data_IF_299986275402
#
_entry.id   IF_299986275402
#
_cell.length_a   1.000
_cell.length_b   1.000
_cell.length_c   1.000
_cell.angle_alpha   90.00
_cell.angle_beta   90.00
_cell.angle_gamma   90.00
#
_symmetry.space_group_name_H-M   'P 1'
#
loop_
_entity.id
_entity.type
_entity.pdbx_description
1 polymer ?
#
# COMPACT_ATOMS: atom_id res chain seq x y z
N UNK A 1 3.78 -36.11 -13.63
CA UNK A 1 2.49 -35.93 -12.95
C UNK A 1 1.66 -34.96 -14.14
N UNK A 2 0.49 -35.81 -14.27
CA UNK A 2 -0.65 -34.67 -15.53
C UNK A 2 -1.37 -33.67 -13.98
N UNK A 3 -1.84 -32.79 -14.71
CA UNK A 3 -2.45 -31.34 -13.96
C UNK A 3 -3.35 -31.94 -13.30
N UNK A 4 -4.22 -32.86 -13.75
CA UNK A 4 -4.86 -33.62 -12.16
C UNK A 4 -4.76 -34.99 -11.61
N UNK A 5 -3.39 -34.97 -11.51
CA UNK A 5 -2.50 -35.55 -10.97
C UNK A 5 -2.23 -34.84 -9.83
N UNK A 6 -1.68 -33.83 -10.37
CA UNK A 6 -1.06 -32.71 -8.91
C UNK A 6 -2.06 -32.28 -8.66
N UNK A 7 -3.07 -31.47 -9.33
CA UNK A 7 -4.52 -31.43 -8.29
C UNK A 7 -4.98 -32.07 -7.35
N UNK A 8 -5.41 -33.41 -7.34
CA UNK A 8 -5.71 -34.38 -6.44
C UNK A 8 -4.63 -34.60 -5.45
N UNK A 9 -3.29 -34.41 -5.93
CA UNK A 9 -1.99 -34.68 -5.01
C UNK A 9 -2.28 -33.38 -3.87
N UNK A 10 -2.59 -32.33 -4.46
CA UNK A 10 -2.52 -31.36 -3.45
C UNK A 10 -3.64 -30.73 -2.34
N UNK A 11 -5.22 -31.38 -2.80
CA UNK A 11 -6.29 -31.12 -2.68
C UNK A 11 -6.11 -32.81 -1.61
N UNK A 12 -5.54 -34.06 -2.16
CA UNK A 12 -5.69 -34.66 -1.11
C UNK A 12 -4.76 -34.45 0.29
N UNK A 13 -3.83 -33.93 0.51
CA UNK A 13 -2.67 -33.51 1.24
C UNK A 13 -3.48 -32.71 2.48
N UNK A 14 -4.69 -31.86 2.04
CA UNK A 14 -5.51 -31.17 2.78
C UNK A 14 -5.93 -32.25 3.95
N UNK A 15 -6.09 -33.42 3.97
CA UNK A 15 -6.19 -33.77 4.94
C UNK A 15 -5.06 -34.34 6.40
N UNK A 16 -4.09 -33.35 5.96
CA UNK A 16 -3.12 -33.99 6.89
C UNK A 16 -3.07 -32.57 7.61
N UNK A 17 -3.91 -31.52 7.43
CA UNK A 17 -4.03 -30.46 7.72
C UNK A 17 -5.08 -30.51 9.37
N UNK A 18 -4.62 -29.45 10.52
CA UNK A 18 -5.17 -29.87 11.91
C UNK A 18 -6.09 -28.82 12.10
N UNK A 19 -6.79 -27.95 11.04
CA UNK A 19 -7.29 -26.62 11.32
C UNK A 19 -8.59 -27.65 10.57
N UNK A 20 -10.00 -27.01 11.53
CA UNK A 20 -11.37 -27.35 11.23
C UNK A 20 -11.71 -26.97 9.41
N UNK A 21 -12.10 -28.22 8.89
CA UNK A 21 -12.61 -27.85 7.98
C UNK A 21 -13.94 -27.28 7.82
N UNK A 22 -13.77 -25.74 6.89
CA UNK A 22 -14.66 -24.93 7.12
C UNK A 22 -14.29 -23.67 5.86
N UNK A 23 -15.57 -23.41 5.43
CA UNK A 23 -15.42 -22.72 4.01
C UNK A 23 -15.52 -23.65 2.94
N UNK A 24 -15.23 -24.70 2.58
CA UNK A 24 -15.90 -25.80 1.53
C UNK A 24 -14.84 -25.17 0.40
N UNK A 25 -14.95 -25.24 -0.61
CA UNK A 25 -14.40 -25.01 -1.92
C UNK A 25 -13.81 -23.36 -2.27
N UNK A 26 -14.09 -22.68 -1.62
CA UNK A 26 -13.84 -21.28 -1.49
C UNK A 26 -13.15 -21.52 -0.96
N UNK A 27 -12.96 -21.85 0.77
CA UNK A 27 -11.51 -21.61 1.32
C UNK A 27 -10.26 -22.13 0.59
N UNK A 28 -10.24 -23.39 -0.24
CA UNK A 28 -9.76 -24.19 -0.89
C UNK A 28 -9.16 -22.98 -1.66
N UNK A 29 -10.17 -22.41 -3.11
CA UNK A 29 -9.74 -21.42 -3.95
C UNK A 29 -8.89 -20.34 -3.45
N UNK A 30 -9.07 -20.06 -2.34
CA UNK A 30 -8.01 -19.02 -1.65
C UNK A 30 -7.07 -19.58 -1.55
N UNK A 31 -7.02 -20.51 -0.60
CA UNK A 31 -5.62 -21.02 -0.68
C UNK A 31 -4.68 -21.89 -1.27
N UNK A 32 -5.42 -21.83 -2.87
CA UNK A 32 -4.77 -22.34 -4.20
C UNK A 32 -4.24 -20.60 -4.86
N UNK A 33 -4.90 -19.37 -4.69
CA UNK A 33 -4.50 -18.16 -4.77
C UNK A 33 -3.22 -18.23 -4.00
N UNK A 34 -3.09 -18.21 -2.92
CA UNK A 34 -1.84 -17.50 -2.17
C UNK A 34 -0.80 -18.32 -2.64
N UNK A 35 -1.11 -19.88 -2.97
CA UNK A 35 -0.15 -20.73 -3.18
C UNK A 35 0.55 -20.53 -4.41
N UNK A 36 -0.72 -20.07 -5.68
CA UNK A 36 -0.19 -19.50 -6.84
C UNK A 36 0.88 -18.34 -6.85
N UNK A 37 0.27 -17.35 -6.00
CA UNK A 37 0.91 -16.14 -5.66
C UNK A 37 2.57 -16.54 -5.08
N UNK A 38 2.83 -17.11 -4.10
CA UNK A 38 3.84 -17.43 -3.75
C UNK A 38 4.94 -18.04 -4.36
N UNK A 39 4.01 -19.45 -5.29
CA UNK A 39 5.15 -19.90 -6.24
C UNK A 39 5.61 -18.69 -7.67
N UNK A 40 4.76 -17.75 -8.29
CA UNK A 40 4.96 -17.03 -9.35
C UNK A 40 5.99 -16.10 -8.56
N UNK A 41 6.06 -15.59 -7.54
CA UNK A 41 7.53 -14.90 -7.28
C UNK A 41 8.66 -15.90 -6.51
N UNK A 42 8.50 -17.46 -6.81
CA UNK A 42 9.90 -17.72 -7.32
C UNK A 42 10.04 -18.93 -6.07
N UNK A 43 9.05 -18.88 -4.97
CA UNK A 43 9.13 -19.66 -3.76
C UNK A 43 8.10 -20.75 -3.99
N UNK A 44 8.56 -22.03 -3.13
CA UNK A 44 7.60 -23.27 -3.63
C UNK A 44 7.08 -23.93 -1.76
N UNK A 45 5.85 -23.33 -1.85
CA UNK A 45 5.06 -23.38 -0.48
C UNK A 45 4.07 -24.48 -1.02
N UNK A 46 4.04 -25.77 -0.46
CA UNK A 46 2.76 -26.56 -0.56
C UNK A 46 1.25 -26.17 -0.24
N UNK A 47 0.71 -26.54 -1.16
CA UNK A 47 -0.76 -25.88 -0.74
C UNK A 47 -1.45 -26.37 0.75
N UNK A 48 -1.38 -27.15 1.17
CA UNK A 48 -1.50 -27.60 2.42
C UNK A 48 -0.80 -26.29 3.94
N UNK A 49 0.39 -25.94 3.18
CA UNK A 49 0.83 -25.06 4.17
C UNK A 49 0.82 -23.50 3.92
N UNK A 50 0.23 -23.49 2.95
CA UNK A 50 -0.30 -21.94 2.28
C UNK A 50 -1.88 -21.91 2.56
N UNK A 51 -2.63 -23.18 2.82
CA UNK A 51 -3.45 -22.86 3.32
C UNK A 51 -3.69 -22.85 4.92
N UNK A 52 -2.86 -23.52 5.62
CA UNK A 52 -3.10 -23.90 7.19
C UNK A 52 -2.44 -22.10 8.14
N UNK A 53 -1.40 -21.94 6.98
CA UNK A 53 -1.24 -20.35 7.86
C UNK A 53 -1.37 -19.11 7.16
N UNK A 54 -1.93 -19.70 5.59
CA UNK A 54 -2.76 -17.91 5.56
C UNK A 54 -4.45 -18.19 5.94
N UNK A 55 -4.95 -19.32 6.35
CA UNK A 55 -5.94 -19.15 7.04
C UNK A 55 -5.80 -18.62 8.73
N UNK A 56 -4.84 -18.82 9.47
CA UNK A 56 -4.05 -18.06 10.95
C UNK A 56 -4.27 -16.92 10.72
N UNK A 57 -3.10 -16.44 9.38
CA UNK A 57 -2.94 -15.20 9.36
C UNK A 57 -4.64 -13.92 9.27
N UNK A 58 -5.55 -14.66 8.13
CA UNK A 58 -6.87 -14.33 8.04
C UNK A 58 -7.93 -14.33 9.04
N UNK A 59 -7.93 -14.96 9.62
CA UNK A 59 -9.02 -15.84 10.51
C UNK A 59 -8.45 -15.82 11.89
N UNK A 60 -7.47 -16.03 12.29
CA UNK A 60 -7.07 -16.33 13.76
C UNK A 60 -7.37 -17.41 14.22
N UNK A 61 -6.76 -17.29 15.03
CA UNK A 61 -6.71 -18.74 16.42
C UNK A 61 -7.95 -19.48 16.08
N UNK A 62 -7.86 -20.66 15.70
CA UNK A 62 -9.02 -21.56 15.35
C UNK A 62 -9.63 -22.45 16.77
N UNK A 63 -11.23 -22.73 17.08
CA UNK A 63 -11.41 -23.20 17.92
C UNK A 63 -10.82 -24.28 18.49
N UNK A 64 -10.62 -25.13 17.68
CA UNK A 64 -9.62 -26.44 17.59
C UNK A 64 -8.49 -26.51 16.60
N UNK A 65 -7.57 -27.07 17.30
CA UNK A 65 -6.47 -27.63 16.04
C UNK A 65 -6.16 -28.93 16.56
N UNK A 66 -6.66 -30.07 15.52
CA UNK A 66 -6.53 -31.49 15.63
C UNK A 66 -7.22 -31.99 14.33
N UNK A 67 -6.36 -33.43 14.26
CA UNK A 67 -7.06 -34.23 13.13
C UNK A 67 -8.43 -34.64 13.63
N UNK A 68 -9.25 -35.06 12.61
CA UNK A 68 -10.19 -35.98 12.96
C UNK A 68 -9.67 -37.60 12.62
N UNK A 69 -9.75 -38.27 13.70
CA UNK A 69 -9.72 -39.78 13.54
C UNK A 69 -10.05 -40.26 12.50
N UNK A 70 -11.30 -39.91 11.86
CA UNK A 70 -11.91 -40.78 10.88
C UNK A 70 -11.57 -40.41 9.82
N UNK A 71 -11.10 -39.77 9.36
CA UNK A 71 -10.30 -38.63 8.28
C UNK A 71 -9.13 -39.49 8.13
N UNK A 72 -8.39 -39.19 9.39
CA UNK A 72 -7.04 -40.22 9.35
C UNK A 72 -6.86 -42.01 8.79
N UNK A 73 -7.65 -42.49 9.22
CA UNK A 73 -8.55 -43.66 9.23
C UNK A 73 -8.52 -44.25 7.48
N UNK A 74 -9.38 -42.79 7.12
CA UNK A 74 -9.92 -43.38 5.46
C UNK A 74 -9.19 -42.65 4.66
N UNK A 75 -8.05 -42.30 5.19
CA UNK A 75 -6.82 -41.63 3.93
C UNK A 75 -5.70 -43.26 4.22
N UNK A 76 -6.08 -44.08 4.98
CA UNK A 76 -5.13 -45.00 5.31
C UNK A 76 -3.97 -44.65 6.21
N UNK A 77 -4.32 -43.85 6.94
CA UNK A 77 -2.86 -43.22 8.11
C UNK A 77 -3.72 -44.02 9.36
N UNK A 78 -3.11 -44.95 9.80
CA UNK A 78 -3.18 -45.67 10.76
C UNK A 78 -2.02 -45.35 12.06
N UNK A 79 -2.63 -45.85 13.48
CA UNK A 79 -1.96 -45.04 14.86
C UNK A 79 0.07 -45.52 14.80
N UNK A 80 0.01 -46.43 13.80
CA UNK A 80 1.05 -47.10 13.83
C UNK A 80 2.13 -46.67 12.51
N UNK A 81 1.43 -45.63 11.69
CA UNK A 81 2.10 -45.15 10.85
C UNK A 81 3.48 -44.13 10.86
N UNK A 82 4.45 -43.82 10.11
CA UNK A 82 5.83 -42.99 10.47
C UNK A 82 5.08 -41.88 10.39
N UNK A 83 4.13 -41.52 9.47
CA UNK A 83 3.66 -40.07 9.74
C UNK A 83 2.50 -39.38 10.96
N UNK A 84 1.69 -40.51 11.68
CA UNK A 84 1.39 -40.06 13.06
C UNK A 84 2.30 -39.00 13.75
N UNK A 85 3.54 -39.22 14.16
CA UNK A 85 4.63 -38.33 14.47
C UNK A 85 5.01 -37.28 14.04
N UNK A 86 4.94 -37.03 12.48
CA UNK A 86 5.29 -35.47 11.53
C UNK A 86 3.73 -35.31 11.74
N UNK A 87 2.51 -35.38 11.92
CA UNK A 87 1.51 -34.91 12.16
C UNK A 87 1.52 -34.44 13.82
N UNK A 88 1.72 -35.02 14.54
CA UNK A 88 1.90 -34.61 15.91
C UNK A 88 2.51 -33.10 15.90
N UNK A 89 3.96 -33.11 15.67
CA UNK A 89 4.97 -32.30 15.10
C UNK A 89 4.72 -30.82 14.39
N UNK A 90 3.76 -31.03 13.70
CA UNK A 90 3.31 -30.11 12.56
C UNK A 90 1.81 -29.58 13.26
N UNK A 91 1.45 -30.11 13.99
CA UNK A 91 0.12 -30.05 14.93
C UNK A 91 0.42 -29.02 16.20
N UNK A 92 2.22 -29.42 16.49
CA UNK A 92 2.76 -28.64 17.71
C UNK A 92 3.06 -27.19 16.98
N UNK A 93 3.28 -27.22 15.57
CA UNK A 93 3.78 -26.00 15.28
C UNK A 93 2.65 -25.54 14.71
N UNK A 94 1.82 -25.92 14.56
CA UNK A 94 0.58 -24.71 13.85
C UNK A 94 0.36 -24.17 15.11
N UNK A 95 -0.45 -24.83 16.58
CA UNK A 95 -0.58 -24.27 17.60
C UNK A 95 -0.05 -23.40 18.35
N UNK A 96 2.08 -23.51 18.09
CA UNK A 96 2.70 -22.63 18.45
C UNK A 96 2.32 -21.24 17.99
N UNK A 97 2.44 -21.45 16.43
CA UNK A 97 2.10 -20.49 15.68
C UNK A 97 0.70 -19.44 15.59
N UNK A 98 -0.42 -19.94 16.34
CA UNK A 98 -1.44 -19.45 16.92
C UNK A 98 -1.51 -18.67 17.76
N UNK A 99 -0.26 -19.12 18.45
CA UNK A 99 -0.38 -17.52 19.81
C UNK A 99 0.60 -16.71 19.45
N UNK A 100 0.99 -16.62 17.99
CA UNK A 100 1.91 -15.40 17.69
C UNK A 100 0.98 -14.47 17.85
N UNK A 101 1.80 -12.97 18.38
CA UNK A 101 1.22 -11.94 18.06
C UNK A 101 0.63 -11.86 17.00
N UNK A 102 1.54 -12.11 15.49
CA UNK A 102 1.19 -11.83 14.37
C UNK A 102 -0.04 -12.16 13.90
N UNK A 103 -0.62 -13.89 14.28
CA UNK A 103 -1.72 -14.24 14.16
C UNK A 103 -2.75 -13.74 15.32
N UNK A 104 -2.57 -13.20 16.36
CA UNK A 104 -3.51 -12.42 17.06
C UNK A 104 -4.07 -11.23 16.57
N UNK A 105 -3.19 -10.22 15.49
CA UNK A 105 -3.43 -9.26 15.18
C UNK A 105 -3.69 -8.72 14.19
N UNK A 106 -3.03 -9.33 12.90
CA UNK A 106 -3.24 -10.07 11.59
C UNK A 106 -4.39 -9.96 10.76
N UNK A 107 -5.65 -10.62 11.50
CA UNK A 107 -7.30 -10.81 10.77
C UNK A 107 -7.53 -9.21 11.38
N UNK A 108 -7.54 -8.47 11.98
CA UNK A 108 -8.09 -7.49 12.23
C UNK A 108 -7.72 -6.23 11.14
N UNK A 109 -6.89 -6.01 10.61
CA UNK A 109 -6.19 -5.85 9.11
C UNK A 109 -6.69 -5.91 7.73
N UNK A 110 -7.47 -6.86 8.04
CA UNK A 110 -8.06 -7.34 6.55
C UNK A 110 -7.41 -6.97 5.52
N UNK A 111 -5.97 -8.18 5.67
CA UNK A 111 -4.94 -8.25 4.49
C UNK A 111 -5.47 -8.80 3.29
N UNK A 112 -5.05 -8.09 2.07
CA UNK A 112 -5.17 -8.66 0.71
C UNK A 112 -4.46 -9.70 0.99
N UNK A 113 -5.12 -10.72 -0.32
CA UNK A 113 -4.33 -12.33 -0.76
C UNK A 113 -2.86 -11.87 -1.19
N UNK A 114 -2.05 -11.02 -2.09
CA UNK A 114 -0.76 -10.96 -2.15
C UNK A 114 0.03 -10.53 -0.87
N UNK A 115 -0.42 -9.75 0.10
CA UNK A 115 -0.04 -9.29 1.68
C UNK A 115 -0.10 -10.70 2.51
N UNK A 116 -1.22 -11.34 2.66
CA UNK A 116 -1.39 -12.95 3.32
C UNK A 116 0.26 -13.91 2.71
N UNK A 117 -0.11 -13.88 0.82
CA UNK A 117 1.21 -14.98 0.73
C UNK A 117 2.62 -14.23 0.53
N UNK A 118 2.58 -12.93 0.80
CA UNK A 118 3.96 -12.49 1.03
C UNK A 118 4.08 -12.81 2.70
N UNK A 119 3.36 -13.26 3.36
CA UNK A 119 3.58 -12.99 4.51
C UNK A 119 4.10 -14.74 4.90
N UNK A 120 2.97 -15.59 4.39
CA UNK A 120 3.47 -17.10 4.34
C UNK A 120 4.39 -17.26 3.41
N UNK A 121 5.02 -16.64 2.38
CA UNK A 121 6.45 -16.76 2.12
C UNK A 121 7.74 -16.56 2.74
N UNK A 122 7.48 -15.26 3.83
CA UNK A 122 8.75 -14.80 4.71
C UNK A 122 8.56 -15.44 5.60
N UNK A 123 7.48 -16.45 5.78
CA UNK A 123 7.67 -17.03 7.61
C UNK A 123 8.44 -18.77 6.55
N UNK A 124 7.81 -19.42 5.95
CA UNK A 124 8.24 -20.36 5.59
C UNK A 124 9.41 -20.93 4.19
N UNK A 125 9.44 -19.68 3.30
CA UNK A 125 9.98 -20.02 2.78
C UNK A 125 11.46 -20.26 2.33
N UNK A 126 12.07 -19.60 4.05
CA UNK A 126 13.46 -19.80 4.45
C UNK A 126 13.83 -20.74 4.95
N UNK A 127 13.03 -21.42 5.42
CA UNK A 127 12.78 -23.05 6.31
C UNK A 127 12.53 -24.11 4.87
N UNK A 128 12.09 -23.89 3.74
CA UNK A 128 12.00 -24.43 3.13
C UNK A 128 12.66 -24.80 1.67
N UNK A 129 13.22 -23.52 1.60
CA UNK A 129 14.42 -23.36 0.30
C UNK A 129 15.54 -24.50 0.54
N UNK A 130 16.23 -24.31 1.21
CA UNK A 130 16.96 -25.55 1.54
C UNK A 130 17.05 -26.88 0.72
N UNK A 131 15.81 -27.12 1.03
CA UNK A 131 15.23 -28.25 -0.13
C UNK A 131 15.86 -28.52 -0.89
N UNK A 132 16.04 -27.23 -1.89
CA UNK A 132 16.31 -27.59 -3.26
C UNK A 132 15.52 -27.38 -4.19
N UNK A 133 15.33 -26.25 -5.57
CA UNK A 133 14.73 -26.47 -6.27
C UNK A 133 13.94 -27.57 -6.93
N UNK A 134 14.92 -28.92 -6.99
CA UNK A 134 14.84 -30.06 -8.24
C UNK A 134 13.53 -30.66 -6.97
N UNK A 135 13.47 -30.58 -6.12
CA UNK A 135 12.38 -31.90 -5.12
C UNK A 135 11.10 -30.72 -5.04
N UNK A 136 11.23 -29.50 -4.97
CA UNK A 136 10.14 -28.37 -5.36
C UNK A 136 9.54 -28.49 -6.90
N UNK A 137 10.24 -28.36 -7.13
CA UNK A 137 9.69 -27.99 -9.31
C UNK A 137 9.26 -29.29 -9.83
N UNK A 138 10.10 -30.19 -9.39
CA UNK A 138 9.10 -31.74 -9.59
C UNK A 138 7.62 -31.66 -8.93
N UNK A 139 7.37 -30.88 -7.91
CA UNK A 139 6.37 -31.22 -7.79
C UNK A 139 5.07 -30.12 -7.80
N UNK A 140 5.64 -29.37 -7.97
CA UNK A 140 5.16 -27.38 -7.77
C UNK A 140 5.13 -26.82 -9.38
N UNK A 141 5.04 -27.28 -10.57
CA UNK A 141 5.27 -27.13 -11.18
C UNK A 141 4.13 -26.29 -12.17
N UNK A 142 3.13 -25.89 -11.55
CA UNK A 142 1.98 -25.38 -12.35
C UNK A 142 1.14 -24.74 -11.26
N UNK A 143 0.48 -23.50 -11.62
CA UNK A 143 -0.64 -22.71 -10.62
C UNK A 143 -1.94 -24.10 -10.76
N UNK A 144 -2.44 -24.22 -9.68
CA UNK A 144 -3.72 -24.58 -9.09
C UNK A 144 -4.87 -23.69 -9.89
N UNK A 145 -6.24 -24.34 -10.07
CA UNK A 145 -6.90 -24.02 -10.41
C UNK A 145 -7.94 -22.72 -9.69
N UNK A 146 -8.43 -21.49 -9.72
CA UNK A 146 -8.86 -20.66 -8.87
C UNK A 146 -10.71 -20.85 -9.14
N UNK A 147 -11.58 -22.14 -10.12
CA UNK A 147 -12.38 -21.95 -10.06
C UNK A 147 -13.18 -22.96 -8.95
N UNK A 148 -13.77 -22.82 -8.17
CA UNK A 148 -14.22 -23.38 -6.91
C UNK A 148 -15.30 -24.42 -7.84
N UNK A 149 -15.30 -25.12 -8.77
CA UNK A 149 -15.96 -26.20 -8.98
C UNK A 149 -14.76 -27.49 -9.37
N UNK A 150 -13.46 -27.04 -9.40
CA UNK A 150 -12.82 -27.70 -9.40
C UNK A 150 -12.18 -28.68 -8.05
N UNK A 151 -13.23 -28.03 -6.63
CA UNK A 151 -12.87 -28.56 -5.79
C UNK A 151 -14.40 -29.11 -4.80
N UNK A 152 -15.21 -28.90 -5.82
CA UNK A 152 -16.72 -29.08 -4.99
C UNK A 152 -17.17 -30.67 -4.74
N UNK A 153 -16.61 -31.12 -5.76
CA UNK A 153 -17.14 -32.86 -5.77
C UNK A 153 -15.77 -34.05 -4.42
N UNK A 154 -14.93 -33.35 -4.28
CA UNK A 154 -13.52 -33.65 -3.51
C UNK A 154 -13.54 -34.18 -2.41
N UNK A 155 -13.22 -35.81 -1.68
CA UNK A 155 -13.02 -36.17 -1.05
C UNK A 155 -11.45 -36.04 -0.55
N UNK A 156 -10.96 -35.44 0.84
CA UNK A 156 -8.93 -35.43 0.20
C UNK A 156 -8.88 -36.59 1.09
N UNK A 157 -9.46 -37.21 1.94
CA UNK A 157 -9.04 -38.78 2.59
C UNK A 157 -8.88 -39.49 1.39
N UNK A 158 -10.00 -40.08 0.73
CA UNK A 158 -10.17 -40.92 -0.44
C UNK A 158 -8.53 -40.00 -1.78
N UNK A 159 -8.67 -39.02 -2.15
CA UNK A 159 -7.32 -38.87 -2.94
C UNK A 159 -6.35 -39.13 -2.08
N UNK A 160 -6.33 -38.86 -1.05
CA UNK A 160 -4.60 -38.48 -0.36
C UNK A 160 -4.18 -40.29 -0.52
N UNK A 161 -5.55 -41.57 -0.11
CA UNK A 161 -5.03 -42.94 -0.18
C UNK A 161 -4.49 -43.08 -1.32
N UNK A 162 -5.09 -42.55 -2.66
CA UNK A 162 -4.60 -42.92 -4.15
C UNK A 162 -2.91 -42.18 -4.41
N UNK A 163 -3.08 -40.88 -4.12
CA UNK A 163 -1.51 -40.21 -4.60
C UNK A 163 -0.82 -39.77 -3.29
N UNK A 164 -0.93 -40.13 -2.03
CA UNK A 164 -0.22 -39.79 -1.11
C UNK A 164 0.50 -38.60 -0.71
N UNK A 165 1.57 -38.13 -0.14
CA UNK A 165 2.31 -37.30 0.38
C UNK A 165 3.30 -36.62 0.06
N UNK A 166 3.83 -37.19 -1.19
CA UNK A 166 5.48 -36.98 -1.31
C UNK A 166 6.05 -36.21 -0.94
N UNK A 167 5.64 -35.21 -1.50
CA UNK A 167 6.52 -33.99 -1.21
C UNK A 167 6.14 -33.01 0.19
N UNK A 168 4.87 -33.17 0.69
CA UNK A 168 4.23 -32.53 1.70
C UNK A 168 5.02 -33.44 2.92
N UNK A 169 5.39 -33.99 2.80
CA UNK A 169 5.89 -35.21 4.00
C UNK A 169 7.29 -34.71 4.42
N UNK A 170 8.00 -34.53 3.28
CA UNK A 170 9.45 -34.30 3.28
C UNK A 170 9.58 -32.19 3.84
N UNK A 171 8.24 -31.46 3.30
CA UNK A 171 8.36 -30.36 3.69
C UNK A 171 8.16 -30.66 5.16
N UNK A 172 6.84 -31.38 5.80
CA UNK A 172 6.34 -31.17 6.46
C UNK A 172 7.51 -31.65 8.24
N UNK A 173 8.32 -32.60 7.35
CA UNK A 173 9.56 -33.01 8.18
C UNK A 173 10.84 -32.21 8.33
N UNK A 174 10.76 -31.06 7.24
CA UNK A 174 11.54 -30.27 7.51
C UNK A 174 11.22 -28.87 8.43
N UNK A 175 9.63 -28.37 8.26
CA UNK A 175 9.09 -27.86 9.14
C UNK A 175 9.29 -28.22 10.83
N UNK A 176 9.30 -29.27 10.96
CA UNK A 176 9.33 -30.38 12.56
C UNK A 176 10.45 -29.69 12.97
N UNK A 177 11.30 -30.55 12.65
CA UNK A 177 13.06 -30.02 12.49
C UNK A 177 13.51 -28.65 12.86
N UNK A 178 12.87 -27.66 12.05
CA UNK A 178 12.87 -26.27 12.22
C UNK A 178 12.27 -25.49 12.63
N UNK A 179 11.09 -26.15 13.73
CA UNK A 179 10.17 -25.12 14.50
C UNK A 179 10.34 -23.67 15.13
N UNK A 180 11.34 -23.90 15.92
CA UNK A 180 11.81 -22.35 16.38
C UNK A 180 12.77 -21.82 15.22
N UNK A 181 12.78 -21.55 13.88
CA UNK A 181 13.23 -21.27 12.93
C UNK A 181 11.85 -20.33 12.34
N UNK A 182 11.02 -20.94 12.38
CA UNK A 182 9.26 -21.17 11.85
C UNK A 182 8.52 -20.13 12.80
N UNK A 183 8.80 -20.17 14.00
CA UNK A 183 8.34 -19.66 14.90
C UNK A 183 9.12 -17.79 15.26
N UNK A 184 10.30 -17.90 14.97
CA UNK A 184 11.18 -16.55 15.10
C UNK A 184 10.93 -15.69 13.40
N UNK A 185 11.19 -16.45 12.70
CA UNK A 185 10.51 -15.98 11.30
C UNK A 185 9.10 -15.20 11.91
N UNK A 186 8.30 -15.67 12.26
CA UNK A 186 6.85 -15.46 11.98
C UNK A 186 6.64 -13.60 13.26
N UNK A 187 7.35 -14.65 14.39
CA UNK A 187 7.77 -13.12 15.35
C UNK A 187 8.70 -12.17 14.89
N UNK A 188 9.46 -12.23 13.91
CA UNK A 188 10.16 -10.77 13.44
C UNK A 188 9.48 -10.51 12.28
N UNK A 189 8.18 -10.86 12.05
CA UNK A 189 6.94 -10.29 11.06
C UNK A 189 7.14 -8.54 11.86
N UNK A 190 7.13 -7.53 11.25
CA UNK A 190 7.25 -6.15 11.84
C UNK A 190 5.17 -5.86 11.78
N UNK A 191 4.81 -5.89 12.59
CA UNK A 191 3.15 -5.63 12.93
C UNK A 191 2.95 -3.86 12.57
N UNK A 192 4.23 -3.14 12.56
CA UNK A 192 3.36 -1.73 11.97
C UNK A 192 3.97 -1.72 10.75
N UNK A 193 4.45 -2.67 10.00
CA UNK A 193 4.37 -2.52 8.38
C UNK A 193 3.27 -3.11 8.07
N UNK A 194 2.47 -4.08 8.50
CA UNK A 194 1.24 -4.65 8.52
C UNK A 194 0.07 -3.49 8.65
N UNK A 195 0.26 -3.30 9.79
CA UNK A 195 -0.75 -1.74 10.05
C UNK A 195 -0.80 -0.65 8.92
N UNK A 196 0.65 -0.35 8.17
CA UNK A 196 0.49 1.10 7.19
C UNK A 196 -0.18 0.13 5.91
N UNK A 197 0.70 -0.67 5.52
CA UNK A 197 0.09 -1.94 4.63
C UNK A 197 -1.40 -1.39 4.47
N UNK A 198 -2.28 -1.98 5.35
CA UNK A 198 -3.53 -2.06 5.59
C UNK A 198 -3.92 -0.40 5.36
N UNK A 199 -3.67 0.50 6.44
CA UNK A 199 -3.88 2.14 5.96
C UNK A 199 -4.33 2.23 4.72
N UNK A 200 -2.98 1.91 3.82
CA UNK A 200 -2.83 2.45 2.48
C UNK A 200 -3.22 1.19 1.14
N UNK A 201 -3.17 0.24 1.41
CA UNK A 201 -3.37 -1.05 0.87
C UNK A 201 -4.97 -1.35 0.88
N UNK A 202 -6.13 -0.67 1.07
CA UNK A 202 -7.54 -1.07 0.42
C UNK A 202 -7.89 -1.12 -0.95
N UNK A 203 -7.58 -2.21 -1.58
CA UNK A 203 -8.35 -2.63 -2.98
C UNK A 203 -7.71 -1.62 -3.86
N UNK A 204 -7.14 -2.06 -4.78
CA UNK A 204 -7.28 -2.13 -6.41
C UNK A 204 -6.24 -2.23 -7.03
N UNK A 205 -5.13 -1.29 -6.65
CA UNK A 205 -3.71 -1.30 -7.43
C UNK A 205 -2.50 -2.25 -7.53
N UNK A 206 -2.86 -3.26 -6.59
CA UNK A 206 -1.58 -4.43 -6.31
C UNK A 206 -2.50 -6.00 -6.11
N UNK A 207 -2.96 -6.04 -7.50
CA UNK A 207 -3.32 -7.05 -7.88
C UNK A 207 -2.33 -7.96 -8.58
N UNK A 208 -1.85 -9.46 -8.04
CA UNK A 208 -1.50 -10.11 -8.92
C UNK A 208 0.35 -10.27 -8.53
N UNK A 209 1.08 -11.03 -9.18
CA UNK A 209 2.38 -11.79 -8.12
C UNK A 209 3.34 -10.72 -8.35
N UNK A 210 3.49 -9.88 -8.86
CA UNK A 210 4.66 -8.53 -8.75
C UNK A 210 4.17 -7.72 -7.55
N UNK A 211 2.63 -7.46 -7.11
CA UNK A 211 2.33 -7.03 -5.83
C UNK A 211 2.87 -7.89 -4.59
N UNK A 212 2.60 -9.07 -5.12
CA UNK A 212 3.18 -9.99 -3.66
C UNK A 212 4.51 -10.21 -3.37
N UNK A 213 5.50 -9.97 -4.60
CA UNK A 213 6.74 -10.06 -4.77
C UNK A 213 7.67 -8.58 -3.80
N UNK A 214 6.66 -7.72 -4.26
CA UNK A 214 7.40 -6.16 -3.54
C UNK A 214 6.91 -6.00 -1.74
N UNK A 215 5.63 -6.68 -1.65
CA UNK A 215 5.25 -7.06 -0.16
C UNK A 215 6.15 -7.59 0.27
N UNK A 216 6.85 -8.93 -0.16
CA UNK A 216 7.54 -9.42 0.10
C UNK A 216 8.55 -9.12 0.43
N UNK A 217 9.13 -8.00 -0.06
CA UNK A 217 10.38 -7.18 -0.33
C UNK A 217 10.66 -6.48 0.38
N UNK A 218 9.41 -5.43 1.22
CA UNK A 218 9.32 -5.07 2.02
C UNK A 218 9.09 -5.47 3.83
N UNK A 219 8.61 -6.61 3.78
CA UNK A 219 8.84 -7.40 5.03
C UNK A 219 10.46 -7.51 4.98
N UNK A 220 11.48 -7.73 3.98
CA UNK A 220 12.63 -7.78 4.25
C UNK A 220 13.90 -6.71 4.18
N UNK A 221 13.28 -5.61 4.20
CA UNK A 221 13.92 -4.70 4.25
C UNK A 221 13.99 -3.31 5.47
N UNK A 222 15.02 -3.67 6.16
CA UNK A 222 15.03 -2.80 7.63
C UNK A 222 14.95 -1.83 7.25
N UNK A 223 15.52 -1.13 6.27
CA UNK A 223 14.95 0.17 6.11
C UNK A 223 13.56 0.88 5.64
N UNK A 224 12.85 -0.30 5.32
CA UNK A 224 11.36 -0.03 4.93
C UNK A 224 10.68 0.27 6.66
N UNK A 225 11.04 -0.53 7.08
CA UNK A 225 10.61 -0.63 9.02
C UNK A 225 10.86 0.16 9.65
N UNK A 226 12.25 1.31 9.31
CA UNK A 226 12.09 2.47 9.48
C UNK A 226 11.67 3.86 8.98
N UNK A 227 11.14 3.79 7.84
CA UNK A 227 10.14 4.79 7.01
C UNK A 227 8.88 4.67 7.82
N UNK A 228 8.47 3.13 8.02
CA UNK A 228 7.10 3.09 7.78
C UNK A 228 6.80 3.09 9.86
N UNK A 229 7.85 2.75 10.60
CA UNK A 229 7.78 3.21 11.83
C UNK A 229 7.27 4.78 12.32
N UNK A 230 8.39 5.74 11.33
CA UNK A 230 8.52 7.28 11.59
C UNK A 230 7.03 7.56 10.76
N UNK A 231 6.35 7.02 9.26
CA UNK A 231 4.94 7.19 9.10
C UNK A 231 3.90 6.85 9.65
N UNK A 232 4.00 6.03 10.71
CA UNK A 232 2.70 5.88 11.44
C UNK A 232 2.84 6.61 12.94
N UNK A 233 3.89 7.17 12.76
CA UNK A 233 4.10 8.41 14.20
C UNK A 233 3.04 9.89 14.08
N UNK A 234 3.11 9.93 12.57
CA UNK A 234 2.39 10.86 11.79
C UNK A 234 1.47 11.14 11.71
N UNK A 235 0.60 9.73 11.00
CA UNK A 235 -0.39 9.63 11.08
C UNK A 235 -1.98 10.09 11.51
N UNK A 236 -1.60 9.89 12.70
CA UNK A 236 -2.66 9.89 13.67
C UNK A 236 -3.13 11.30 13.37
N UNK A 237 -2.85 12.49 14.01
CA UNK A 237 -2.84 13.66 14.10
C UNK A 237 -3.70 14.09 12.19
N UNK A 238 -2.95 13.57 11.19
CA UNK A 238 -3.70 13.39 9.84
C UNK A 238 -5.20 13.34 9.95
N UNK A 239 -5.25 11.95 10.17
CA UNK A 239 -6.50 11.31 10.10
C UNK A 239 -7.36 12.09 11.37
N UNK A 240 -6.83 12.52 12.18
CA UNK A 240 -7.73 13.51 12.73
C UNK A 240 -8.71 15.03 12.43
N UNK A 241 -8.08 15.55 11.29
CA UNK A 241 -8.18 16.56 10.14
C UNK A 241 -9.70 15.69 9.49
N UNK A 242 -9.38 14.26 9.45
CA UNK A 242 -11.27 14.16 8.93
C UNK A 242 -11.81 14.10 9.11
N UNK A 243 -11.98 14.00 10.84
CA UNK A 243 -13.36 13.82 11.21
C UNK A 243 -13.14 15.57 11.79
N UNK A 244 -12.90 16.33 11.66
CA UNK A 244 -12.87 18.05 11.50
C UNK A 244 -13.85 17.77 10.12
N UNK A 245 -13.66 17.42 9.11
CA UNK A 245 -14.21 17.73 7.52
C UNK A 245 -15.74 16.86 7.70
N UNK A 246 -15.85 16.13 8.51
CA UNK A 246 -17.07 15.64 8.45
C UNK A 246 -18.47 16.58 9.40
N UNK A 247 -17.89 17.58 9.38
CA UNK A 247 -19.20 18.44 9.97
C UNK A 247 -19.50 19.71 9.62
N UNK A 248 -19.30 19.75 8.28
CA UNK A 248 -19.95 20.57 7.55
C UNK A 248 -20.07 20.04 5.74
N UNK A 249 -21.04 19.50 5.48
CA UNK A 249 -21.45 19.39 4.60
C UNK A 249 -22.91 20.53 4.50
N UNK A 250 -22.45 21.62 3.96
CA UNK A 250 -23.67 22.21 3.86
C UNK A 250 -24.43 21.30 2.82
N UNK A 251 -26.24 20.91 3.37
CA UNK A 251 -26.55 20.38 2.52
C UNK A 251 -27.48 21.99 1.47
N UNK A 252 -27.09 21.36 -0.17
CA UNK A 252 -27.68 22.11 -0.91
C UNK A 252 -27.29 23.45 -0.95
N UNK A 253 -26.83 23.34 -2.35
CA UNK A 253 -26.49 24.72 -3.38
C UNK A 253 -26.99 26.23 -2.56
N UNK A 254 -26.14 26.71 -1.63
CA UNK A 254 -26.39 28.11 -1.32
C UNK A 254 -26.48 29.69 -2.26
N UNK A 255 -27.29 30.23 -2.01
CA UNK A 255 -27.67 31.43 -2.80
C UNK A 255 -26.51 32.12 -2.61
N UNK A 256 -25.57 32.63 -3.37
CA UNK A 256 -24.67 34.07 -2.83
C UNK A 256 -25.09 35.00 -3.08
N UNK A 257 -26.44 35.19 -3.72
CA UNK A 257 -27.17 36.56 -4.31
C UNK A 257 -28.10 36.83 -5.16
N UNK A 258 -28.78 37.86 -5.67
CA UNK A 258 -29.30 38.04 -6.60
C UNK A 258 -28.93 39.13 -7.36
N UNK A 259 -28.98 38.39 -9.08
CA UNK A 259 -28.45 38.91 -10.37
C UNK A 259 -29.66 39.22 -11.13
N UNK A 260 -29.29 40.24 -11.73
CA UNK A 260 -30.20 40.26 -13.15
C UNK A 260 -30.39 39.53 -14.18
N UNK A 261 -29.53 39.24 -14.41
CA UNK A 261 -29.20 37.79 -15.16
C UNK A 261 -28.54 36.36 -14.81
N UNK A 262 -29.42 35.22 -16.01
CA UNK A 262 -29.18 34.18 -15.19
C UNK A 262 -30.05 33.38 -16.06
N UNK A 263 -29.42 32.02 -15.79
CA UNK A 263 -30.56 30.62 -16.27
C UNK A 263 -32.35 30.47 -16.19
N UNK A 264 -33.03 30.67 -16.94
CA UNK A 264 -34.47 30.53 -16.12
C UNK A 264 -34.66 29.48 -15.19
N UNK A 265 -33.71 28.51 -15.01
CA UNK A 265 -33.60 27.63 -13.68
C UNK A 265 -33.79 28.15 -12.84
N UNK A 266 -33.11 29.45 -12.57
CA UNK A 266 -32.37 30.15 -11.20
C UNK A 266 -33.38 31.51 -11.09
N UNK A 267 -34.73 31.39 -11.93
CA UNK A 267 -35.49 32.98 -11.48
C UNK A 267 -35.73 32.75 -10.60
N UNK A 268 -35.85 33.73 -9.57
CA UNK A 268 -36.17 33.99 -8.06
C UNK A 268 -37.58 33.81 -8.34
N UNK A 269 -38.62 32.63 -7.12
CA UNK A 269 -39.53 32.54 -7.62
C UNK A 269 -40.89 33.68 -7.60
N UNK A 270 -40.64 34.37 -6.73
CA UNK A 270 -41.38 35.69 -6.65
C UNK A 270 -41.34 36.26 -7.94
N UNK A 271 -40.53 36.31 -8.84
CA UNK A 271 -40.69 36.84 -10.07
C UNK A 271 -41.85 35.74 -11.23
N UNK A 272 -42.05 34.70 -10.86
CA UNK A 272 -42.77 33.88 -11.30
C UNK A 272 -44.23 34.31 -11.27
N UNK A 273 -44.58 35.04 -9.83
CA UNK A 273 -45.93 35.00 -9.07
C UNK A 273 -46.53 36.22 -9.82
N UNK A 274 -45.68 37.18 -10.74
CA UNK A 274 -46.38 38.18 -11.29
C UNK A 274 -47.59 37.77 -12.57
N UNK A 275 -47.90 38.74 -12.54
CA UNK A 275 -49.40 38.77 -13.70
C UNK A 275 -48.24 38.12 -15.61
N UNK A 276 -48.80 37.55 -16.37
CA UNK A 276 -48.93 37.28 -17.73
C UNK A 276 -47.49 38.68 -18.48
N UNK A 277 -48.34 39.85 -18.24
CA UNK A 277 -48.29 41.42 -18.59
C UNK A 277 -46.89 41.48 -18.24
N UNK A 278 -46.91 41.34 -16.72
CA UNK A 278 -46.24 42.01 -16.16
C UNK A 278 -44.59 41.50 -16.22
N UNK A 279 -44.77 39.99 -16.20
CA UNK A 279 -43.43 38.91 -16.51
C UNK A 279 -43.12 39.19 -17.41
N UNK A 280 -43.65 39.23 -18.83
CA UNK A 280 -43.19 39.87 -19.89
C UNK A 280 -42.71 41.24 -20.35
N UNK A 281 -43.07 42.20 -20.18
CA UNK A 281 -42.28 43.26 -19.73
C UNK A 281 -40.96 43.17 -18.83
N UNK A 282 -41.06 42.55 -17.91
CA UNK A 282 -39.76 42.51 -17.09
C UNK A 282 -38.32 41.63 -18.02
N UNK A 283 -39.35 40.25 -18.52
CA UNK A 283 -38.17 40.10 -19.68
C UNK A 283 -37.62 40.44 -20.63
N UNK A 284 -38.41 41.35 -21.39
CA UNK A 284 -38.08 42.58 -22.28
C UNK A 284 -37.04 43.14 -21.77
N UNK A 285 -37.32 44.05 -20.70
CA UNK A 285 -36.52 44.94 -20.03
C UNK A 285 -34.97 44.55 -19.51
N UNK A 286 -34.95 43.05 -19.46
CA UNK A 286 -34.05 42.50 -18.40
C UNK A 286 -33.96 42.78 -17.34
N UNK A 287 -34.96 43.15 -16.73
CA UNK A 287 -35.36 43.36 -14.90
C UNK A 287 -35.52 42.19 -14.46
N UNK A 288 -36.07 40.91 -15.25
CA UNK A 288 -36.00 39.45 -14.36
C UNK A 288 -34.82 39.22 -13.10
N UNK A 289 -35.18 38.90 -11.69
CA UNK A 289 -34.15 38.40 -10.73
C UNK A 289 -34.04 37.39 -10.84
N UNK A 290 -32.55 36.59 -10.64
CA UNK A 290 -31.58 35.52 -10.45
C UNK A 290 -31.25 35.39 -9.39
N UNK A 291 -31.40 33.70 -8.71
CA UNK A 291 -30.47 33.39 -7.48
C UNK A 291 -29.54 33.03 -8.67
N UNK A 292 -28.33 33.96 -7.31
CA UNK A 292 -27.09 33.42 -7.90
C UNK A 292 -26.32 32.41 -6.73
N UNK A 293 -25.81 31.16 -8.00
CA UNK A 293 -25.59 29.78 -6.59
C UNK A 293 -24.27 30.46 -6.18
N UNK A 294 -23.59 30.04 -5.18
CA UNK A 294 -22.44 30.31 -4.78
C UNK A 294 -21.80 28.82 -5.33
N UNK A 295 -20.95 29.79 -6.47
CA UNK A 295 -19.92 28.42 -7.34
C UNK A 295 -19.08 27.66 -6.05
N UNK A 296 -18.91 26.35 -5.94
CA UNK A 296 -17.79 26.23 -5.18
C UNK A 296 -16.81 26.72 -6.26
N UNK A 297 -15.66 27.60 -5.72
CA UNK A 297 -14.72 27.85 -6.53
C UNK A 297 -13.83 26.71 -7.20
N UNK A 298 -14.32 26.42 -8.18
CA UNK A 298 -13.14 25.02 -8.92
C UNK A 298 -11.94 25.85 -8.73
N UNK A 299 -11.43 25.97 -7.89
CA UNK A 299 -9.81 25.86 -7.73
C UNK A 299 -9.22 25.05 -8.55
N UNK A 300 -8.42 25.85 -9.47
CA UNK A 300 -7.88 25.41 -10.56
C UNK A 300 -7.14 24.22 -9.78
N UNK A 301 -7.40 22.82 -9.55
CA UNK A 301 -6.70 21.57 -8.42
C UNK A 301 -5.65 21.70 -9.18
N UNK A 302 -4.32 22.59 -8.40
CA UNK A 302 -2.92 22.45 -8.67
C UNK A 302 -2.76 21.15 -8.46
N UNK A 303 -2.20 20.36 -9.48
CA UNK A 303 -1.09 19.57 -9.31
C UNK A 303 -0.12 19.84 -8.37
N UNK A 304 -0.15 18.60 -7.34
CA UNK A 304 0.78 18.21 -6.45
C UNK A 304 2.12 17.32 -6.56
N UNK A 305 3.47 17.82 -6.94
CA UNK A 305 4.57 16.93 -7.36
C UNK A 305 5.25 16.69 -5.68
N UNK A 306 5.57 15.72 -5.14
CA UNK A 306 6.48 15.27 -3.97
C UNK A 306 7.65 14.65 -5.35
N UNK A 307 8.79 15.44 -5.40
CA UNK A 307 9.98 14.89 -5.56
C UNK A 307 10.77 14.43 -4.11
N UNK A 308 11.40 13.01 -4.19
CA UNK A 308 12.28 12.24 -3.39
C UNK A 308 13.69 12.34 -3.84
N UNK A 309 14.55 12.90 -3.12
CA UNK A 309 16.29 12.55 -3.70
C UNK A 309 16.00 11.30 -3.02
N UNK A 310 16.82 10.61 -3.99
CA UNK A 310 17.31 9.15 -4.09
C UNK A 310 18.63 8.89 -4.40
N UNK A 311 19.65 10.07 -4.25
CA UNK A 311 20.83 9.65 -4.58
C UNK A 311 21.23 9.46 -3.22
N UNK A 312 22.84 8.67 -3.26
CA UNK A 312 23.08 8.00 -1.93
C UNK A 312 23.56 9.22 -0.43
N UNK A 313 23.77 10.06 -0.41
CA UNK A 313 23.72 11.18 0.11
C UNK A 313 22.25 11.09 1.11
N UNK A 314 21.35 10.49 0.84
CA UNK A 314 20.48 10.65 1.24
C UNK A 314 20.17 9.39 2.05
N UNK A 315 20.91 8.29 2.36
CA UNK A 315 20.71 7.43 2.97
C UNK A 315 21.26 7.48 4.00
N UNK A 316 20.21 6.67 5.44
CA UNK A 316 20.28 6.27 6.36
C UNK A 316 19.40 6.84 7.13
N UNK A 317 19.25 8.37 8.30
CA UNK A 317 18.39 9.17 8.27
C UNK A 317 17.83 10.05 7.80
N UNK A 318 18.38 10.38 6.32
CA UNK A 318 17.84 11.30 5.53
C UNK A 318 16.34 10.61 4.79
N UNK A 319 16.39 9.61 4.16
CA UNK A 319 15.49 8.78 3.42
C UNK A 319 14.61 8.35 4.66
N UNK A 320 14.71 8.23 5.94
CA UNK A 320 13.87 7.78 6.44
C UNK A 320 12.98 8.97 6.76
N UNK A 321 13.27 9.89 7.17
CA UNK A 321 12.47 11.43 7.37
C UNK A 321 11.81 11.81 5.94
N UNK A 322 12.78 11.76 4.86
CA UNK A 322 12.18 12.66 3.92
C UNK A 322 10.70 11.72 3.14
N UNK A 323 11.10 10.22 3.27
CA UNK A 323 9.89 9.16 2.98
C UNK A 323 9.21 9.02 3.89
N UNK A 324 9.00 8.97 4.93
CA UNK A 324 7.85 9.42 5.91
C UNK A 324 7.33 10.81 6.31
N UNK A 325 8.42 11.83 5.41
CA UNK A 325 7.02 12.84 5.64
C UNK A 325 6.77 13.03 4.38
N UNK A 326 6.81 12.35 3.01
CA UNK A 326 6.65 12.01 1.82
C UNK A 326 5.42 11.50 1.66
N UNK A 327 5.17 10.19 2.42
CA UNK A 327 4.43 9.22 2.68
C UNK A 327 3.40 10.48 3.55
N UNK A 328 3.35 10.58 4.54
CA UNK A 328 2.68 11.15 5.32
C UNK A 328 1.87 12.80 4.38
N UNK A 329 2.84 13.13 3.74
CA UNK A 329 2.18 14.32 2.97
C UNK A 329 1.33 14.51 2.10
N UNK A 330 1.92 13.17 1.26
CA UNK A 330 0.73 12.69 0.25
C UNK A 330 -0.44 12.22 0.92
N UNK A 331 -0.65 11.21 2.08
CA UNK A 331 -1.78 10.65 2.66
C UNK A 331 -2.60 11.91 2.81
N UNK A 332 -1.80 12.99 3.46
CA UNK A 332 -3.29 14.84 4.10
C UNK A 332 -3.49 14.98 2.41
N UNK A 333 -2.58 15.58 1.39
CA UNK A 333 -3.23 15.84 0.02
C UNK A 333 -4.01 15.01 -0.42
N UNK A 334 -3.91 13.89 -0.48
CA UNK A 334 -4.93 13.08 -0.95
C UNK A 334 -6.85 13.20 -0.37
N UNK A 335 -6.51 12.98 1.15
CA UNK A 335 -7.74 13.05 1.97
C UNK A 335 -8.14 14.60 1.42
N UNK A 336 -7.18 15.42 1.12
CA UNK A 336 -7.78 16.81 0.74
C UNK A 336 -8.62 16.35 -0.29
N UNK A 337 -8.71 15.98 -1.29
CA UNK A 337 -8.96 15.84 -2.27
C UNK A 337 -8.08 15.79 -3.32
N UNK A 338 -6.96 16.75 -3.37
CA UNK A 338 -5.98 17.15 -4.48
C UNK A 338 -5.39 16.02 -5.35
N UNK A 339 -4.72 16.38 -5.79
CA UNK A 339 -4.04 15.86 -7.45
C UNK A 339 -2.84 15.42 -6.75
N UNK A 340 -2.33 14.41 -6.38
CA UNK A 340 -1.00 14.20 -6.06
C UNK A 340 0.29 13.24 -7.20
N UNK A 341 0.81 13.92 -7.30
CA UNK A 341 2.22 12.51 -8.29
C UNK A 341 3.57 12.38 -7.05
N UNK A 342 4.12 11.83 -7.05
CA UNK A 342 5.43 11.14 -6.52
C UNK A 342 6.29 11.09 -7.51
N UNK A 343 7.56 11.73 -7.56
CA UNK A 343 8.70 10.94 -8.31
C UNK A 343 10.10 11.16 -7.12
N UNK A 344 11.07 10.21 -8.00
CA UNK A 344 12.49 9.99 -6.99
C UNK A 344 13.02 11.02 -8.05
N UNK A 345 14.60 11.21 -7.56
CA UNK A 345 15.55 11.81 -8.45
C UNK A 345 16.54 11.47 -8.09
N UNK A 346 17.78 11.63 -9.39
CA UNK A 346 19.58 11.43 -8.49
C UNK A 346 19.68 12.27 -9.56
N UNK A 347 20.87 11.41 -10.83
CA UNK A 347 21.12 11.65 -12.05
C UNK A 347 20.01 12.05 -13.23
N UNK A 348 18.79 11.87 -12.56
CA UNK A 348 18.30 11.92 -13.90
C UNK A 348 16.78 11.97 -12.88
N UNK A 349 15.57 12.42 -13.44
CA UNK A 349 14.04 12.49 -12.86
C UNK A 349 13.54 11.23 -13.25
N UNK A 350 13.07 10.78 -12.60
CA UNK A 350 12.17 9.03 -12.59
C UNK A 350 10.99 9.63 -12.90
N UNK A 351 10.23 8.44 -13.55
CA UNK A 351 8.48 8.36 -13.97
C UNK A 351 7.89 8.53 -12.53
N UNK A 352 6.95 9.90 -13.16
CA UNK A 352 5.50 10.34 -12.13
C UNK A 352 4.63 9.12 -11.70
N UNK A 353 4.47 8.71 -10.59
CA UNK A 353 3.90 8.27 -9.53
C UNK A 353 2.56 8.95 -9.46
N UNK A 354 0.90 8.26 -10.04
CA UNK A 354 0.05 9.20 -9.32
C UNK A 354 -0.74 8.62 -7.90
N UNK A 355 -0.49 9.35 -7.32
CA UNK A 355 -1.11 8.62 -5.86
C UNK A 355 -2.52 8.93 -6.21
N UNK A 356 -3.76 8.05 -5.53
CA UNK A 356 -5.14 7.93 -5.30
C UNK A 356 -5.38 7.27 -4.27
N UNK A 357 -6.73 7.74 -3.31
CA UNK A 357 -7.09 7.09 -1.93
C UNK A 357 -7.00 5.84 -2.45
N UNK A 358 -7.09 4.37 -3.88
CA UNK A 358 -7.08 3.28 -3.81
C UNK A 358 -5.18 2.69 -4.33
N UNK A 359 -4.95 3.57 -4.84
CA UNK A 359 -3.27 3.46 -5.31
C UNK A 359 -2.14 4.56 -4.55
N UNK A 360 -1.29 3.74 -3.43
CA UNK A 360 -0.46 4.35 -3.18
C UNK A 360 0.67 4.09 -3.60
N UNK A 361 0.90 3.14 -4.11
CA UNK A 361 2.04 1.81 -4.82
C UNK A 361 3.00 2.23 -3.78
N UNK A 362 2.56 1.28 -2.38
CA UNK A 362 3.29 1.88 -1.24
C UNK A 362 4.79 1.25 -0.88
N UNK A 363 4.90 -0.18 -2.01
CA UNK A 363 6.03 -1.01 -1.89
C UNK A 363 7.22 -0.43 -2.82
N UNK A 364 6.73 0.27 -3.45
CA UNK A 364 7.85 1.22 -4.43
C UNK A 364 8.30 2.00 -3.64
N UNK A 365 7.12 2.93 -3.20
CA UNK A 365 7.81 4.65 -2.19
C UNK A 365 9.06 3.68 -1.20
N UNK A 366 8.55 2.60 -0.30
CA UNK A 366 9.15 2.43 0.74
C UNK A 366 11.26 1.57 0.13
N UNK A 367 10.52 0.88 -0.94
CA UNK A 367 11.84 -0.16 -1.49
C UNK A 367 12.82 0.37 -2.61
N UNK A 368 12.26 1.68 -3.30
CA UNK A 368 12.88 2.78 -4.41
C UNK A 368 14.40 2.41 -4.21
N UNK A 369 15.40 1.66 -4.79
CA UNK A 369 16.80 2.41 -4.74
C UNK A 369 17.29 2.58 -6.11
N UNK A 370 18.33 3.65 -5.92
CA UNK A 370 19.17 4.18 -6.66
C UNK A 370 20.16 4.23 -6.70
N UNK A 371 20.90 3.85 -7.59
CA UNK A 371 22.83 3.60 -7.42
C UNK A 371 23.60 4.11 -8.12
N UNK A 372 22.78 6.00 -8.96
CA UNK A 372 23.47 6.30 -9.66
C UNK A 372 24.07 7.29 -8.88
N UNK A 373 24.69 8.69 -9.78
CA UNK A 373 25.88 9.54 -9.04
C UNK A 373 24.17 10.92 -8.87
N UNK A 374 24.97 12.13 -9.22
CA UNK A 374 23.68 13.43 -8.92
C UNK A 374 23.98 14.13 -10.00
N UNK A 375 22.91 14.46 -10.93
CA UNK A 375 23.06 15.40 -11.71
C UNK A 375 21.76 16.03 -11.69
N UNK A 376 21.52 17.23 -10.35
CA UNK A 376 20.43 18.26 -10.32
C UNK A 376 20.21 19.18 -11.29
N UNK A 377 21.37 19.63 -11.96
CA UNK A 377 21.48 20.61 -12.85
C UNK A 377 19.98 19.64 -14.38
N UNK A 378 20.42 18.35 -14.71
CA UNK A 378 19.57 17.95 -15.33
C UNK A 378 18.18 17.72 -15.18
N UNK A 379 18.41 16.75 -14.01
CA UNK A 379 16.80 16.41 -13.11
C UNK A 379 15.86 17.99 -13.31
N UNK A 380 16.44 19.19 -12.20
CA UNK A 380 15.46 20.48 -12.72
C UNK A 380 15.35 21.18 -14.01
N UNK A 381 16.20 21.06 -15.31
CA UNK A 381 15.81 20.96 -16.42
C UNK A 381 14.47 20.10 -16.73
N UNK A 382 14.83 18.85 -16.61
CA UNK A 382 13.94 17.75 -17.31
C UNK A 382 12.65 17.89 -16.70
N UNK A 383 12.51 18.62 -15.57
CA UNK A 383 11.49 18.90 -14.49
C UNK A 383 10.31 20.41 -14.95
N UNK A 384 11.28 21.34 -15.30
CA UNK A 384 11.29 22.48 -16.06
C UNK A 384 10.27 22.14 -17.03
N UNK A 385 10.98 21.27 -18.08
CA UNK A 385 10.06 20.94 -19.18
C UNK A 385 9.17 20.09 -19.22
N UNK A 386 8.57 18.94 -18.53
CA UNK A 386 7.63 18.59 -17.78
C UNK A 386 6.44 19.34 -17.30
N UNK A 387 6.74 20.36 -16.36
CA UNK A 387 5.96 21.64 -15.90
C UNK A 387 5.58 22.48 -16.92
N UNK A 388 6.24 22.73 -17.68
CA UNK A 388 5.83 23.44 -19.14
C UNK A 388 5.18 23.10 -19.93
N UNK A 389 4.95 21.49 -20.54
CA UNK A 389 4.70 20.55 -20.99
C UNK A 389 2.99 20.43 -20.40
N UNK A 390 2.68 20.71 -18.65
CA UNK A 390 1.52 20.34 -18.04
C UNK A 390 0.93 21.60 -18.37
N UNK A 391 1.38 22.48 -17.96
CA UNK A 391 0.71 24.10 -18.01
C UNK A 391 0.16 24.32 -19.47
N UNK A 392 0.71 24.32 -20.43
CA UNK A 392 0.65 24.50 -21.98
C UNK A 392 -0.21 23.34 -22.56
N UNK A 393 -0.45 22.71 -22.05
CA UNK A 393 -1.68 21.43 -22.36
C UNK A 393 -2.87 21.24 -21.09
N UNK A 394 -2.94 21.24 -20.39
CA UNK A 394 -3.79 21.50 -19.49
C UNK A 394 -4.52 22.65 -18.96
N UNK A 395 -3.83 23.50 -19.07
CA UNK A 395 -3.71 25.07 -18.06
C UNK A 395 -3.29 24.80 -17.32
N UNK A 396 -2.73 23.94 -16.29
CA UNK A 396 -2.93 23.87 -15.07
C UNK A 396 -1.33 24.11 -14.29
N UNK A 397 -1.33 24.78 -12.94
CA UNK A 397 -0.39 25.05 -12.45
C UNK A 397 -0.28 23.91 -10.99
N UNK A 398 0.84 24.19 -10.69
CA UNK A 398 1.72 22.92 -10.36
C UNK A 398 2.20 23.37 -8.80
N UNK A 399 2.34 22.60 -7.79
CA UNK A 399 3.10 22.77 -6.78
C UNK A 399 4.28 21.76 -6.49
N UNK A 400 5.32 21.79 -6.66
CA UNK A 400 6.51 21.52 -6.17
C UNK A 400 7.17 21.25 -4.79
N UNK A 401 7.10 20.27 -4.25
CA UNK A 401 8.03 19.72 -2.87
C UNK A 401 9.14 18.95 -3.39
N UNK A 402 10.26 19.49 -2.85
CA UNK A 402 11.37 18.27 -3.20
C UNK A 402 12.05 18.58 -1.50
N UNK A 403 12.37 16.91 -1.26
CA UNK A 403 13.06 16.60 -0.32
C UNK A 403 14.57 15.77 -0.39
N UNK A 404 15.28 16.42 0.02
CA UNK A 404 16.46 16.42 -0.72
C UNK A 404 17.95 16.93 0.59
N UNK A 405 19.12 16.69 0.50
CA UNK A 405 19.49 16.87 1.45
C UNK A 405 20.50 18.88 1.03
N UNK A 406 21.16 19.18 1.74
CA UNK A 406 21.48 20.58 1.81
C UNK A 406 22.98 20.94 0.52
N UNK A 407 23.20 19.76 -0.18
CA UNK A 407 24.26 19.95 -1.21
C UNK A 407 23.63 19.91 -2.70
N UNK A 408 22.46 20.24 -2.81
CA UNK A 408 21.49 19.96 -4.10
C UNK A 408 21.70 21.50 -4.70
N UNK A 409 23.24 21.52 -5.76
CA UNK A 409 23.40 22.82 -6.62
C UNK A 409 22.38 22.78 -7.60
N UNK A 410 21.49 23.62 -7.54
CA UNK A 410 20.60 23.62 -8.98
C UNK A 410 21.28 25.48 -9.53
N UNK A 411 21.11 25.31 -11.28
CA UNK A 411 21.55 26.77 -11.37
C UNK A 411 20.49 27.57 -11.67
N UNK A 412 20.74 28.87 -11.01
CA UNK A 412 20.04 29.72 -10.80
C UNK A 412 19.03 30.06 -11.20
N UNK A 413 18.96 30.25 -13.13
CA UNK A 413 18.44 30.68 -14.58
C UNK A 413 17.35 29.02 -14.33
N UNK A 414 17.76 27.94 -14.09
CA UNK A 414 16.59 26.90 -13.80
C UNK A 414 15.82 27.52 -13.00
N UNK A 415 16.21 27.54 -11.61
CA UNK A 415 15.20 28.05 -10.37
C UNK A 415 14.40 29.15 -11.11
N UNK A 416 14.76 30.20 -11.21
CA UNK A 416 14.09 31.08 -11.74
C UNK A 416 12.89 31.15 -12.81
N UNK A 417 13.45 29.83 -13.61
CA UNK A 417 12.38 29.39 -15.42
C UNK A 417 11.54 28.81 -14.39
N UNK A 418 11.62 27.84 -13.14
CA UNK A 418 10.73 26.86 -12.65
C UNK A 418 10.02 27.84 -11.71
N UNK A 419 10.16 28.81 -11.35
CA UNK A 419 9.52 29.59 -10.17
C UNK A 419 8.46 30.61 -11.31
N UNK A 420 8.56 30.90 -12.31
CA UNK A 420 7.70 31.14 -13.22
C UNK A 420 6.55 30.46 -13.90
N UNK A 421 6.82 29.20 -13.49
CA UNK A 421 5.52 28.11 -14.02
C UNK A 421 4.95 27.21 -12.45
N UNK A 422 6.09 26.98 -11.56
CA UNK A 422 5.40 26.51 -10.19
C UNK A 422 5.43 27.18 -9.15
N UNK A 423 4.94 27.02 -8.13
CA UNK A 423 5.14 26.56 -7.05
C UNK A 423 6.38 25.74 -6.07
N UNK A 424 7.29 26.33 -5.91
CA UNK A 424 8.77 25.41 -4.95
C UNK A 424 8.59 25.50 -3.62
N UNK A 425 8.72 24.62 -2.90
CA UNK A 425 9.29 24.40 -1.80
C UNK A 425 9.87 23.27 -1.41
N UNK A 426 10.90 23.45 -1.06
CA UNK A 426 12.55 22.84 -1.01
C UNK A 426 12.80 22.42 0.70
N UNK A 427 12.78 21.04 1.12
CA UNK A 427 12.46 20.49 2.63
C UNK A 427 14.26 19.71 2.07
N UNK A 428 15.11 20.46 3.15
CA UNK A 428 16.78 20.12 3.18
C UNK A 428 16.65 19.51 4.33
N UNK A 429 17.14 18.32 4.21
CA UNK A 429 17.42 17.17 5.01
C UNK A 429 18.62 17.16 5.82
N UNK A 430 18.80 16.97 7.33
CA UNK A 430 20.14 17.17 7.67
C UNK A 430 21.13 17.69 7.03
N UNK A 431 20.89 19.67 6.75
CA UNK A 431 21.75 20.53 6.59
C UNK A 431 22.13 21.45 7.62
N UNK A 432 23.35 21.11 8.03
CA UNK A 432 23.56 21.62 9.28
C UNK A 432 24.25 22.89 9.11
N UNK A 433 24.76 23.86 7.91
CA UNK A 433 25.21 25.04 7.08
C UNK A 433 24.22 24.43 5.58
N UNK A 434 23.37 25.71 5.07
CA UNK A 434 22.57 25.52 3.60
C UNK A 434 23.40 27.31 3.30
N UNK A 435 23.87 26.94 1.80
CA UNK A 435 24.81 27.70 1.16
C UNK A 435 24.12 27.34 0.30
N UNK A 436 22.96 27.72 -0.92
CA UNK A 436 22.69 27.72 -2.11
C UNK A 436 21.99 28.78 -2.64
N UNK A 437 22.61 29.14 -3.73
CA UNK A 437 22.53 30.61 -4.26
C UNK A 437 20.98 30.60 -5.04
N UNK A 438 20.44 29.46 -4.64
CA UNK A 438 19.08 29.92 -5.48
C UNK A 438 17.68 30.21 -4.15
N UNK A 439 18.42 30.04 -2.73
CA UNK A 439 17.15 29.86 -2.18
C UNK A 439 16.61 30.97 -1.93
N UNK A 440 17.10 32.23 -1.99
CA UNK A 440 16.22 33.39 -1.92
C UNK A 440 14.75 33.24 -3.63
N UNK A 441 15.35 32.55 -4.16
CA UNK A 441 14.31 32.54 -5.60
C UNK A 441 13.10 31.16 -5.34
N UNK A 442 13.22 30.73 -3.80
CA UNK A 442 12.17 29.88 -3.66
C UNK A 442 11.19 30.41 -3.38
N UNK A 443 9.63 30.21 -3.30
CA UNK A 443 8.86 30.83 -2.42
C UNK A 443 8.70 30.38 -0.92
N UNK A 444 9.30 29.26 -0.86
CA UNK A 444 9.45 28.56 0.73
C UNK A 444 10.53 27.54 0.22
N UNK A 445 10.86 27.81 1.76
CA UNK A 445 11.93 26.32 2.25
C UNK A 445 12.11 26.28 3.62
N UNK A 446 12.26 25.09 4.19
CA UNK A 446 12.60 24.83 5.23
C UNK A 446 14.02 23.52 5.35
N UNK A 447 14.70 24.14 6.20
CA UNK A 447 16.10 23.06 6.96
C UNK A 447 15.55 22.17 7.99
N UNK A 448 16.00 21.48 8.09
CA UNK A 448 15.84 20.11 9.12
C UNK A 448 17.27 20.04 9.39
N UNK A 449 17.19 19.95 10.48
CA UNK A 449 18.69 19.88 11.32
C UNK A 449 18.95 18.53 11.89
N UNK A 450 20.30 18.58 12.36
CA UNK A 450 20.26 17.66 13.27
C UNK A 450 19.76 17.65 14.74
N UNK A 451 19.33 18.36 15.70
CA UNK A 451 18.85 19.02 16.71
C UNK A 451 16.86 18.37 16.11
N UNK A 452 16.96 18.42 15.01
CA UNK A 452 15.27 18.06 14.55
C UNK A 452 15.19 16.72 14.68
N UNK A 453 15.90 15.82 14.01
CA UNK A 453 16.23 14.31 14.50
C UNK A 453 16.93 13.93 15.63
N UNK A 454 17.38 14.62 16.44
CA UNK A 454 18.30 13.88 17.68
C UNK A 454 17.11 12.99 18.31
N UNK A 455 15.92 13.70 18.45
CA UNK A 455 14.81 13.29 19.41
C UNK A 455 13.16 12.85 18.75
N UNK A 456 12.98 11.41 19.22
CA UNK A 456 11.57 11.25 18.50
C UNK A 456 10.62 12.29 18.40
N UNK A 457 10.56 13.06 19.98
CA UNK A 457 9.35 13.76 19.58
C UNK A 457 9.70 15.58 18.91
N UNK A 458 10.65 15.80 18.27
CA UNK A 458 11.18 16.92 18.11
C UNK A 458 11.05 16.34 16.56
N UNK A 459 11.65 15.15 15.67
CA UNK A 459 11.26 14.59 14.75
C UNK A 459 9.89 14.96 14.18
N UNK A 460 9.17 14.48 15.02
CA UNK A 460 7.63 14.26 14.71
C UNK A 460 6.82 15.52 14.41
N UNK A 461 7.65 16.49 15.93
CA UNK A 461 7.12 18.16 15.42
C UNK A 461 7.56 18.75 13.91
N UNK A 462 8.89 18.84 13.46
CA UNK A 462 9.23 18.97 12.24
C UNK A 462 8.59 18.79 11.17
N UNK A 463 7.88 17.40 11.19
CA UNK A 463 7.56 16.47 10.46
C UNK A 463 6.15 17.17 10.13
N UNK A 464 5.22 17.83 11.11
CA UNK A 464 3.92 17.89 10.92
C UNK A 464 3.69 19.38 11.12
N UNK A 465 5.12 20.35 11.52
CA UNK A 465 4.81 21.92 10.85
C UNK A 465 5.06 21.58 9.20
N UNK A 466 5.82 20.81 8.81
CA UNK A 466 6.17 21.07 6.99
C UNK A 466 4.54 20.80 6.54
N UNK A 467 4.20 19.25 7.27
CA UNK A 467 2.64 19.51 6.47
C UNK A 467 1.92 19.99 6.81
N UNK A 468 1.73 20.73 8.09
CA UNK A 468 0.74 21.76 8.17
C UNK A 468 1.30 22.96 6.75
N UNK A 469 2.20 23.58 6.99
CA UNK A 469 2.43 24.76 6.22
C UNK A 469 2.13 24.35 4.69
N UNK A 470 2.84 23.20 4.31
CA UNK A 470 1.63 22.22 2.59
C UNK A 470 0.25 22.53 2.55
N UNK A 471 -0.39 22.12 3.93
CA UNK A 471 -1.94 21.97 3.55
C UNK A 471 -2.33 23.35 3.99
N UNK A 472 -1.51 24.81 4.79
CA UNK A 472 -2.20 25.48 4.71
C UNK A 472 -2.08 26.24 3.43
N UNK A 473 -1.03 26.43 2.55
CA UNK A 473 -0.48 26.62 0.93
C UNK A 473 -2.31 26.05 0.13
N UNK A 474 -2.03 24.61 0.66
CA UNK A 474 -2.86 23.95 -0.42
C UNK A 474 -4.37 24.73 -0.18
N UNK A 475 -4.73 25.14 1.07
CA UNK A 475 -6.20 25.96 1.12
C UNK A 475 -6.23 27.77 0.17
N UNK A 476 -5.19 28.09 0.82
CA UNK A 476 -4.86 29.39 0.08
C UNK A 476 -4.79 29.31 -1.29
N UNK A 477 -4.60 28.17 -2.22
CA UNK A 477 -4.93 28.43 -3.44
C UNK A 477 -6.09 27.99 -4.03
#
# INVERSE_FOLDING_TARGET
MSDASYLAAAQGALVLSPLPKRGGAEAVVRAATWHNLIHRIGHHVPLLFAHDLGRLLSEGKPQSIGHEAADLAAAGIGPGSGIVRLLQAYRALIRDLAQTELVHRAPGLSLSNEAIAALVARILAPVLEPMGPQAARAYLSRDLPLDAGAYEIVDPPSLFAEHGAGYEEVAMRWLAERHQQVLTNAERVDLDTLRLIALFGGDASLVGPMAALDLYRVFDDPAAADVIHFSLELLPQILETKRSRGMQRFSVDGVAGIHRRGNPDQIVPTELAYPDDVFAHKVAENQLLYYGREAERETERRVHLVLIDASASMRGARAIFARGLALTLVKKLVLMGEEVQVRFFDSRLHEAIRITEKNYRLPYLLTFRSERGRNYAHVFRSLLGALSTLRKTAGRQAAVYFLTHGQCHIPVGTVEALVSVAYLYGIYVLADEISLDYLPLLQRYRVVTRDDLSQRGQRRRAALEIVEEVSGEAHAA
#
